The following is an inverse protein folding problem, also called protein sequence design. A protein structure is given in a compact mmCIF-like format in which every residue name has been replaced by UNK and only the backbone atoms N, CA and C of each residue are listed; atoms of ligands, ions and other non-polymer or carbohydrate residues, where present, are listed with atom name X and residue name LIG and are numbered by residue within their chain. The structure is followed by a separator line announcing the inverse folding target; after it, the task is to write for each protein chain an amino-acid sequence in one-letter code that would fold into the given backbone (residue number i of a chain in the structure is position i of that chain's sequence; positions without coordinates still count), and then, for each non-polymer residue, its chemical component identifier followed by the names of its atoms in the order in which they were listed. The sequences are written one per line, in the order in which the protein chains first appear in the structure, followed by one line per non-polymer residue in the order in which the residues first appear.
data_IF_456329821868
#
_entry.id   IF_456329821868
#
_cell.length_a   1.000
_cell.length_b   1.000
_cell.length_c   1.000
_cell.angle_alpha   90.00
_cell.angle_beta   90.00
_cell.angle_gamma   90.00
#
_symmetry.space_group_name_H-M   'P 1'
#
loop_
_entity.id
_entity.type
_entity.pdbx_description
1 polymer ?
#
# COMPACT_ATOMS: atom_id res chain seq x y z
N UNK A 1 -18.70 17.55 45.82
CA UNK A 1 -17.23 16.57 45.39
C UNK A 1 -17.30 15.86 44.04
N UNK A 2 -18.32 13.96 43.89
CA UNK A 2 -18.87 13.92 42.90
C UNK A 2 -18.78 14.85 41.64
N UNK A 3 -19.58 15.65 41.50
CA UNK A 3 -19.81 16.54 40.05
C UNK A 3 -18.91 17.28 39.85
N UNK A 4 -17.86 17.35 40.67
CA UNK A 4 -16.34 17.78 39.86
C UNK A 4 -15.50 16.87 39.20
N UNK A 5 -15.31 15.37 39.37
CA UNK A 5 -14.63 14.48 38.79
C UNK A 5 -15.62 14.41 37.70
N UNK A 6 -17.18 13.93 37.60
CA UNK A 6 -17.95 14.34 36.16
C UNK A 6 -17.34 14.93 34.99
N UNK A 7 -17.01 16.18 35.90
CA UNK A 7 -16.65 17.31 34.84
C UNK A 7 -15.08 17.19 34.05
N UNK A 8 -14.69 16.85 35.00
CA UNK A 8 -12.97 16.55 34.84
C UNK A 8 -13.00 15.24 33.85
N UNK A 9 -13.76 14.30 33.90
CA UNK A 9 -13.70 13.30 33.05
C UNK A 9 -13.99 13.41 31.60
N UNK A 10 -15.45 14.37 31.63
CA UNK A 10 -15.53 14.85 29.88
C UNK A 10 -14.49 15.82 29.66
N UNK A 11 -14.07 16.38 30.19
CA UNK A 11 -12.61 17.44 29.68
C UNK A 11 -12.08 16.52 28.89
N UNK A 12 -11.10 15.74 29.57
CA UNK A 12 -10.08 14.90 29.17
C UNK A 12 -10.91 14.06 27.91
N UNK A 13 -11.88 13.78 27.78
CA UNK A 13 -12.37 13.14 26.59
C UNK A 13 -12.40 14.62 25.35
N UNK A 14 -12.79 15.49 25.49
CA UNK A 14 -13.20 16.54 25.24
C UNK A 14 -11.77 17.05 24.12
N UNK A 15 -10.19 17.13 24.71
CA UNK A 15 -9.36 17.53 24.21
C UNK A 15 -8.59 16.31 23.30
N UNK A 16 -8.68 15.18 23.83
CA UNK A 16 -8.68 13.98 22.40
C UNK A 16 -8.98 13.66 21.68
N UNK A 17 -9.90 14.31 21.47
CA UNK A 17 -11.18 13.99 20.40
C UNK A 17 -11.13 14.46 19.30
N UNK A 18 -10.37 15.26 19.01
CA UNK A 18 -9.77 16.31 17.99
C UNK A 18 -9.19 15.29 16.83
N UNK A 19 -8.27 15.10 17.24
CA UNK A 19 -6.53 14.14 17.00
C UNK A 19 -7.32 12.76 16.81
N UNK A 20 -8.07 12.46 17.63
CA UNK A 20 -8.27 11.32 17.49
C UNK A 20 -9.03 10.90 15.99
N UNK A 21 -10.43 12.09 15.99
CA UNK A 21 -11.26 11.81 15.28
C UNK A 21 -9.90 12.34 13.38
N UNK A 22 -8.98 12.92 14.03
CA UNK A 22 -8.45 13.67 12.42
C UNK A 22 -7.28 12.00 12.24
N UNK A 23 -6.73 11.76 12.66
CA UNK A 23 -6.58 10.06 13.01
C UNK A 23 -6.87 8.73 12.28
N UNK A 24 -8.68 8.85 12.48
CA UNK A 24 -9.34 7.92 12.22
C UNK A 24 -9.79 8.31 10.76
N UNK A 25 -10.09 9.58 10.52
CA UNK A 25 -9.99 10.00 9.00
C UNK A 25 -9.11 10.07 8.29
N UNK A 26 -8.01 10.16 9.18
CA UNK A 26 -6.31 9.35 8.13
C UNK A 26 -7.05 8.38 7.14
N UNK A 27 -7.17 6.95 8.53
CA UNK A 27 -6.80 5.52 8.14
C UNK A 27 -8.07 5.70 7.20
N UNK A 28 -9.30 5.92 7.44
CA UNK A 28 -10.29 5.84 6.28
C UNK A 28 -10.06 6.58 4.73
N UNK A 29 -9.62 7.06 4.67
CA UNK A 29 -8.84 7.46 3.65
C UNK A 29 -7.69 6.28 3.10
N UNK A 30 -6.96 5.91 3.81
CA UNK A 30 -6.02 4.42 3.65
C UNK A 30 -6.92 3.49 3.06
N UNK A 31 -7.98 3.37 3.44
CA UNK A 31 -9.06 1.72 2.71
C UNK A 31 -9.37 2.70 1.33
N UNK A 32 -9.64 3.42 0.54
CA UNK A 32 -9.84 3.29 -0.75
C UNK A 32 -8.88 4.33 -1.76
N UNK A 33 -8.74 3.07 -2.50
CA UNK A 33 -7.96 3.78 -4.20
C UNK A 33 -8.87 3.66 -4.84
N UNK A 34 -9.56 4.64 -5.52
CA UNK A 34 -9.81 5.53 -6.35
C UNK A 34 -9.20 6.23 -7.44
N UNK A 35 -9.69 5.52 -9.32
CA UNK A 35 -8.25 5.83 -10.28
C UNK A 35 -9.52 6.28 -11.45
N UNK A 36 -9.56 7.47 -11.85
CA UNK A 36 -10.28 7.60 -13.45
C UNK A 36 -9.07 7.53 -14.15
N UNK A 37 -9.25 7.22 -15.19
CA UNK A 37 -7.94 6.70 -16.31
C UNK A 37 -8.40 6.96 -17.76
N UNK A 38 -7.85 8.52 -18.22
CA UNK A 38 -7.78 8.88 -19.41
C UNK A 38 -6.93 8.52 -20.50
N UNK A 39 -7.01 8.31 -21.08
CA UNK A 39 -5.81 7.97 -22.52
C UNK A 39 -6.43 6.51 -23.36
N UNK A 40 -5.88 5.98 -24.22
CA UNK A 40 -5.75 5.41 -25.33
C UNK A 40 -5.51 3.72 -24.96
N UNK A 41 -6.40 2.38 -24.80
CA UNK A 41 -6.41 1.47 -23.95
C UNK A 41 -7.57 0.28 -23.79
N UNK A 42 -7.28 -0.37 -23.64
CA UNK A 42 -8.42 -1.99 -23.19
C UNK A 42 -7.80 -2.25 -22.09
N UNK A 43 -8.30 -2.62 -20.76
CA UNK A 43 -8.20 -3.40 -19.95
C UNK A 43 -8.85 -3.47 -18.89
N UNK A 44 -9.10 -4.97 -18.30
CA UNK A 44 -9.95 -5.37 -18.17
C UNK A 44 -9.36 -6.42 -17.00
N UNK A 45 -9.61 -5.96 -15.16
CA UNK A 45 -8.64 -6.59 -14.12
C UNK A 45 -9.68 -6.81 -12.83
N UNK A 46 -9.41 -7.99 -12.67
CA UNK A 46 -10.35 -8.03 -11.27
C UNK A 46 -9.23 -9.09 -10.32
N UNK A 47 -9.38 -8.14 -9.03
CA UNK A 47 -8.25 -8.95 -7.81
C UNK A 47 -8.76 -8.57 -6.57
N UNK A 48 -8.77 -9.40 -6.17
CA UNK A 48 -9.61 -10.15 -4.59
C UNK A 48 -8.18 -9.86 -3.77
N UNK A 49 -7.05 -10.67 -3.78
CA UNK A 49 -5.51 -10.54 -3.35
C UNK A 49 -4.61 -10.22 -3.69
N UNK A 50 -3.41 -10.34 -3.44
CA UNK A 50 -2.28 -10.90 -4.15
C UNK A 50 -1.89 -11.89 -5.05
N UNK A 51 -2.73 -12.88 -4.09
CA UNK A 51 -3.04 -14.71 -4.72
C UNK A 51 -4.16 -14.80 -5.55
N UNK A 52 -5.07 -13.60 -5.50
CA UNK A 52 -6.39 -13.90 -6.78
C UNK A 52 -6.37 -12.78 -7.25
N UNK A 53 -5.65 -12.69 -8.66
CA UNK A 53 -5.40 -11.67 -9.32
C UNK A 53 -6.07 -12.00 -11.45
N UNK A 54 -6.67 -11.71 -11.82
CA UNK A 54 -6.80 -12.16 -13.47
C UNK A 54 -6.59 -10.61 -14.31
N UNK A 55 -6.43 -10.38 -15.17
CA UNK A 55 -6.23 -9.27 -15.94
C UNK A 55 -5.95 -9.50 -17.63
N UNK A 56 -6.18 -8.71 -18.34
CA UNK A 56 -6.11 -8.34 -19.81
C UNK A 56 -6.23 -7.45 -20.31
N UNK A 57 -4.76 -6.85 -21.05
CA UNK A 57 -5.14 -5.64 -21.84
C UNK A 57 -3.63 -4.64 -21.20
N UNK A 58 -3.95 -3.49 -22.15
CA UNK A 58 -2.78 -2.84 -22.45
C UNK A 58 -3.36 -1.51 -22.16
N UNK A 59 -2.54 -0.22 -21.41
CA UNK A 59 -3.38 1.15 -21.46
C UNK A 59 -1.44 1.80 -21.46
N UNK A 60 -1.55 2.17 -22.66
CA UNK A 60 -0.08 2.87 -23.14
C UNK A 60 -0.67 4.55 -22.85
N UNK A 61 0.28 4.64 -21.90
CA UNK A 61 0.72 6.03 -21.93
C UNK A 61 -0.84 6.69 -21.41
N UNK A 62 -1.41 6.46 -20.51
CA UNK A 62 -2.81 6.81 -19.94
C UNK A 62 -2.44 8.21 -18.75
N UNK A 63 -3.22 8.72 -18.77
CA UNK A 63 -3.53 9.88 -17.52
C UNK A 63 -4.19 9.57 -16.30
N UNK A 64 -3.79 9.17 -15.05
CA UNK A 64 -4.57 9.06 -14.54
C UNK A 64 -4.52 9.91 -12.93
N UNK A 65 -6.09 9.86 -12.80
CA UNK A 65 -6.34 10.96 -11.60
C UNK A 65 -7.27 10.27 -10.79
N UNK A 66 -6.78 10.36 -9.46
CA UNK A 66 -7.12 9.75 -8.50
C UNK A 66 -6.55 9.43 -6.66
N UNK A 67 -6.74 9.26 -5.96
CA UNK A 67 -6.33 8.86 -4.73
C UNK A 67 -6.25 7.46 -4.65
N UNK A 68 -4.80 7.07 -3.89
CA UNK A 68 -4.07 5.69 -3.62
C UNK A 68 -3.54 6.26 -2.16
N UNK A 69 -4.55 5.70 -1.00
CA UNK A 69 -4.26 5.96 0.43
C UNK A 69 -4.00 7.25 0.60
N UNK A 70 -3.35 8.19 1.26
CA UNK A 70 -3.19 9.48 1.26
C UNK A 70 -2.75 10.77 0.47
N UNK A 71 -1.93 9.37 -0.82
CA UNK A 71 -2.07 10.16 -1.98
C UNK A 71 -3.10 10.35 -2.88
N UNK A 72 -3.04 11.51 -3.23
CA UNK A 72 -3.74 12.57 -4.42
C UNK A 72 -3.21 13.43 -5.55
N UNK A 73 -3.35 13.03 -6.58
CA UNK A 73 -3.37 13.92 -7.58
C UNK A 73 -3.18 13.19 -8.97
N UNK A 74 -2.16 13.52 -9.90
CA UNK A 74 -2.17 13.18 -10.94
C UNK A 74 -0.82 12.23 -11.46
N UNK A 75 -1.07 11.22 -12.61
CA UNK A 75 0.28 10.81 -12.74
C UNK A 75 0.11 10.33 -14.23
N UNK A 76 1.41 10.15 -15.09
CA UNK A 76 1.39 9.21 -16.39
C UNK A 76 1.55 7.83 -16.04
N UNK A 77 0.46 6.28 -16.43
CA UNK A 77 0.84 5.17 -16.40
C UNK A 77 1.24 4.73 -17.93
N UNK A 78 2.02 3.48 -17.83
CA UNK A 78 2.03 2.17 -19.14
C UNK A 78 1.63 1.09 -18.23
N UNK A 79 0.59 0.44 -18.66
CA UNK A 79 0.16 -0.80 -18.26
C UNK A 79 0.12 -1.50 -19.13
N UNK A 80 0.53 -3.17 -19.22
CA UNK A 80 0.59 -3.85 -19.49
C UNK A 80 -0.18 -5.32 -18.54
N UNK A 81 -1.13 -6.17 -18.67
CA UNK A 81 -1.52 -7.41 -18.05
C UNK A 81 -1.94 -8.48 -18.52
N UNK A 82 -1.36 -9.64 -18.65
CA UNK A 82 -2.00 -10.42 -19.40
C UNK A 82 -1.72 -11.94 -17.85
N UNK A 83 -2.72 -12.51 -18.16
CA UNK A 83 -3.07 -13.54 -17.15
C UNK A 83 -3.84 -14.07 -15.72
N UNK A 84 -3.50 -14.99 -15.16
CA UNK A 84 -4.27 -15.11 -13.75
C UNK A 84 -3.37 -15.88 -13.11
N UNK A 85 -3.75 -15.43 -11.67
CA UNK A 85 -2.96 -15.79 -10.48
C UNK A 85 -3.68 -16.48 -9.54
N UNK A 86 -3.79 -17.37 -8.77
CA UNK A 86 -4.60 -18.03 -8.13
C UNK A 86 -3.59 -18.67 -6.66
N UNK A 87 -3.85 -18.44 -5.68
CA UNK A 87 -3.24 -18.49 -4.56
C UNK A 87 -1.52 -18.22 -4.86
N UNK A 88 -1.69 -17.17 -5.29
CA UNK A 88 -0.24 -16.70 -5.56
C UNK A 88 0.48 -17.62 -6.89
N UNK A 89 -0.02 -18.57 -7.27
CA UNK A 89 0.76 -19.50 -8.28
C UNK A 89 0.14 -18.99 -9.84
N UNK A 90 0.75 -18.72 -10.74
CA UNK A 90 0.30 -18.96 -12.10
C UNK A 90 -0.27 -19.70 -13.08
N UNK A 91 -1.90 -19.26 -12.90
CA UNK A 91 -2.44 -20.50 -13.91
C UNK A 91 -2.03 -21.21 -15.10
N UNK A 92 -1.69 -19.59 -15.24
CA UNK A 92 -1.29 -19.79 -16.90
C UNK A 92 0.38 -19.72 -17.03
N UNK A 93 0.90 -20.74 -18.06
CA UNK A 93 2.47 -20.59 -18.12
C UNK A 93 3.43 -19.05 -17.93
N UNK A 94 2.48 -18.26 -18.46
CA UNK A 94 2.76 -16.68 -18.05
C UNK A 94 1.54 -15.73 -17.34
N UNK A 95 1.87 -15.08 -16.18
CA UNK A 95 1.52 -13.95 -16.01
C UNK A 95 2.29 -13.33 -16.31
N UNK A 96 1.90 -12.20 -17.32
CA UNK A 96 3.41 -10.85 -17.37
C UNK A 96 2.26 -9.49 -17.22
N UNK A 97 2.88 -8.58 -16.28
CA UNK A 97 3.04 -7.83 -15.73
C UNK A 97 3.97 -6.80 -15.96
N UNK A 98 3.32 -5.78 -16.38
CA UNK A 98 4.44 -4.48 -16.70
C UNK A 98 3.70 -3.14 -16.62
N UNK A 99 4.32 -2.56 -15.44
CA UNK A 99 3.44 -1.14 -15.24
C UNK A 99 4.84 0.14 -14.74
N UNK A 100 4.75 0.66 -15.73
CA UNK A 100 5.25 2.10 -15.36
C UNK A 100 4.83 3.41 -15.07
N UNK A 101 5.39 3.94 -14.22
CA UNK A 101 4.56 5.37 -13.41
C UNK A 101 5.30 6.14 -13.76
N UNK A 102 4.67 7.59 -13.81
CA UNK A 102 5.33 8.87 -13.82
C UNK A 102 4.82 9.83 -12.68
N UNK A 103 5.47 10.01 -12.16
CA UNK A 103 4.47 11.44 -11.25
C UNK A 103 4.33 12.94 -12.32
N UNK A 104 3.43 13.43 -12.35
CA UNK A 104 2.71 14.76 -13.03
C UNK A 104 2.82 16.00 -11.79
N UNK A 105 1.48 15.59 -11.41
CA UNK A 105 1.22 16.27 -10.27
C UNK A 105 0.80 15.56 -8.75
N UNK A 106 0.69 16.69 -7.76
CA UNK A 106 -0.17 16.12 -6.84
C UNK A 106 0.37 16.16 -5.53
N UNK A 107 0.19 15.76 -4.19
CA UNK A 107 0.95 15.82 -2.71
C UNK A 107 1.88 15.20 -2.02
N UNK A 108 2.75 15.06 -1.39
CA UNK A 108 3.76 15.02 -1.28
C UNK A 108 4.08 13.37 -1.09
N UNK A 109 2.64 12.38 -0.11
CA UNK A 109 2.60 11.09 -0.35
C UNK A 109 2.35 10.31 -1.80
N UNK A 110 2.01 10.94 -2.99
CA UNK A 110 1.90 10.82 -4.04
C UNK A 110 3.21 10.68 -5.13
N UNK A 111 4.11 12.21 -4.72
CA UNK A 111 5.32 11.50 -5.38
C UNK A 111 6.03 10.95 -4.36
N UNK A 112 6.00 10.58 -3.54
CA UNK A 112 7.16 9.73 -2.56
C UNK A 112 6.68 8.34 -2.86
N UNK A 113 5.56 7.83 -3.02
CA UNK A 113 5.01 6.69 -3.57
C UNK A 113 5.51 6.22 -4.88
N UNK A 114 5.16 7.40 -5.62
CA UNK A 114 5.71 6.48 -7.19
C UNK A 114 7.32 7.08 -7.64
N UNK A 115 7.82 7.68 -6.75
CA UNK A 115 9.19 7.77 -7.16
C UNK A 115 10.14 6.84 -6.30
N UNK A 116 9.93 6.74 -5.09
CA UNK A 116 10.37 5.58 -4.64
C UNK A 116 9.81 4.84 -3.89
N UNK A 117 9.12 3.41 -4.56
CA UNK A 117 8.61 2.56 -4.34
C UNK A 117 9.29 1.67 -3.57
N UNK A 118 8.66 1.74 -2.62
CA UNK A 118 9.08 1.16 -1.07
C UNK A 118 9.64 -0.40 -1.86
N UNK A 119 10.89 -1.10 -1.13
CA UNK A 119 10.90 -2.54 -1.39
C UNK A 119 10.22 -3.06 -0.52
N UNK A 120 9.34 -3.41 -1.35
CA UNK A 120 8.00 -4.47 -0.31
C UNK A 120 9.05 -5.60 0.09
N UNK A 121 9.20 -5.99 1.69
CA UNK A 121 10.21 -7.34 2.34
C UNK A 121 9.07 -8.73 1.26
N UNK A 122 9.23 -9.14 0.82
CA UNK A 122 9.43 -10.31 0.49
C UNK A 122 9.46 -11.70 1.28
N UNK A 123 8.17 -12.61 1.97
CA UNK A 123 8.55 -13.60 2.76
C UNK A 123 7.68 -15.08 1.24
N UNK A 124 8.94 -15.54 0.87
CA UNK A 124 8.08 -17.00 -0.30
C UNK A 124 7.70 -17.52 0.45
N UNK A 125 6.77 -18.52 0.65
CA UNK A 125 6.53 -19.70 1.06
C UNK A 125 6.85 -20.96 0.42
N UNK A 126 7.51 -22.31 0.28
CA UNK A 126 7.48 -23.20 -0.34
C UNK A 126 5.64 -24.07 -0.49
N UNK A 127 5.44 -24.39 -1.69
CA UNK A 127 4.42 -24.42 -1.97
C UNK A 127 3.93 -26.01 -1.24
N UNK A 128 4.82 -26.66 -0.72
CA UNK A 128 4.27 -27.83 -0.47
C UNK A 128 4.70 -28.56 0.65
N UNK A 129 4.04 -28.69 1.68
CA UNK A 129 3.57 -29.27 3.06
C UNK A 129 4.58 -29.69 4.41
N UNK A 130 5.84 -29.43 3.63
CA UNK A 130 7.47 -29.76 4.91
C UNK A 130 8.24 -28.55 4.96
N UNK A 131 8.21 -27.44 5.30
CA UNK A 131 9.11 -26.60 5.59
C UNK A 131 8.93 -25.19 6.30
N UNK A 132 8.75 -24.43 7.09
CA UNK A 132 7.98 -23.32 7.45
C UNK A 132 9.80 -22.70 7.68
N UNK A 133 10.61 -22.62 6.53
CA UNK A 133 11.43 -22.37 6.13
C UNK A 133 11.80 -21.34 5.07
N UNK A 134 12.01 -20.30 5.38
CA UNK A 134 11.67 -19.35 4.08
C UNK A 134 12.76 -20.01 3.16
N UNK A 135 12.46 -20.18 1.65
CA UNK A 135 13.69 -20.62 1.48
C UNK A 135 14.81 -19.93 0.40
N UNK A 136 14.24 -18.37 0.45
CA UNK A 136 15.38 -17.62 0.24
C UNK A 136 14.83 -16.37 1.12
N UNK A 137 15.62 -16.10 1.95
CA UNK A 137 15.56 -14.47 2.38
C UNK A 137 17.01 -13.48 2.03
N UNK A 138 16.64 -12.52 0.96
CA UNK A 138 17.87 -11.94 0.45
C UNK A 138 17.21 -10.85 1.36
N UNK A 139 18.11 -10.53 2.10
CA UNK A 139 17.95 -8.97 2.80
C UNK A 139 18.19 -8.13 1.80
N UNK A 140 17.47 -6.85 1.16
CA UNK A 140 17.89 -6.22 -0.06
C UNK A 140 18.93 -5.06 0.57
N UNK A 141 20.31 -5.55 0.82
CA UNK A 141 21.46 -4.63 0.53
C UNK A 141 22.31 -5.56 -0.50
N UNK A 142 22.59 -4.73 -1.78
CA UNK A 142 23.65 -5.21 -2.32
C UNK A 142 23.39 -5.42 -3.97
N UNK A 143 22.44 -5.12 -4.37
CA UNK A 143 22.67 -5.26 -6.04
C UNK A 143 21.86 -3.99 -6.63
N UNK A 144 22.11 -3.13 -7.17
CA UNK A 144 21.55 -1.98 -8.02
C UNK A 144 21.01 -2.61 -9.28
N UNK A 145 21.58 -3.48 -9.06
CA UNK A 145 21.85 -4.09 -11.03
C UNK A 145 20.36 -5.44 -10.74
N UNK A 146 20.01 -5.63 -9.39
CA UNK A 146 18.53 -6.27 -9.26
C UNK A 146 17.37 -5.40 -9.49
N UNK A 147 17.56 -4.10 -8.46
CA UNK A 147 16.59 -3.49 -8.46
C UNK A 147 16.15 -2.66 -10.09
N UNK A 148 17.21 -3.25 -10.32
CA UNK A 148 16.35 -2.54 -12.32
C UNK A 148 15.75 -4.04 -12.78
N UNK A 149 15.90 -4.90 -12.60
CA UNK A 149 15.54 -6.34 -12.97
C UNK A 149 14.28 -6.71 -11.94
N UNK A 150 14.25 -6.59 -10.84
CA UNK A 150 13.57 -6.79 -9.96
C UNK A 150 12.17 -5.98 -9.97
N UNK A 151 11.67 -5.18 -10.87
CA UNK A 151 10.81 -4.19 -11.77
C UNK A 151 9.98 -5.34 -12.16
N UNK A 152 10.47 -6.68 -12.38
CA UNK A 152 9.76 -7.26 -13.39
C UNK A 152 8.97 -8.38 -12.73
N UNK A 153 8.95 -8.96 -10.87
CA UNK A 153 7.85 -9.19 -10.46
C UNK A 153 6.92 -9.43 -10.70
N UNK A 154 5.86 -9.75 -11.50
CA UNK A 154 4.76 -9.38 -11.63
C UNK A 154 3.19 -9.75 -10.51
N UNK A 155 4.02 -10.05 -9.85
CA UNK A 155 2.90 -10.20 -7.99
C UNK A 155 3.21 -9.01 -6.97
N UNK A 156 4.24 -8.13 -7.09
CA UNK A 156 4.71 -7.44 -5.99
C UNK A 156 4.87 -6.09 -6.38
N UNK A 157 4.85 -5.46 -7.45
CA UNK A 157 5.46 -3.78 -7.70
C UNK A 157 4.38 -2.31 -7.20
N UNK A 158 3.08 -2.99 -7.17
CA UNK A 158 1.76 -1.94 -7.18
C UNK A 158 0.33 -2.12 -6.29
N UNK A 159 0.62 -3.34 -5.45
CA UNK A 159 -0.69 -3.74 -4.94
C UNK A 159 -0.19 -3.97 -3.40
N UNK A 160 -1.42 -3.91 -2.72
CA UNK A 160 -1.02 -4.42 -1.07
C UNK A 160 -1.50 -6.45 -1.39
N UNK A 161 -1.25 -6.84 -0.45
CA UNK A 161 -1.83 -8.20 0.04
C UNK A 161 -3.18 -8.43 -0.30
N UNK A 162 -3.65 -7.86 0.79
CA UNK A 162 -5.51 -7.85 0.86
C UNK A 162 -6.11 -7.13 0.33
N UNK A 163 -5.39 -6.43 -0.95
CA UNK A 163 -6.03 -5.53 -1.84
C UNK A 163 -6.99 -6.34 -2.66
N UNK A 164 -9.09 -6.00 -2.44
CA UNK A 164 -9.65 -6.32 -3.32
C UNK A 164 -10.10 -5.03 -4.13
N UNK A 165 -9.69 -5.44 -5.54
CA UNK A 165 -10.34 -4.64 -6.23
C UNK A 165 -10.70 -4.73 -7.94
N UNK A 166 -11.15 -3.78 -9.09
CA UNK A 166 -11.26 -3.86 -10.42
C UNK A 166 -10.87 -2.95 -10.90
N UNK A 167 -10.78 -3.28 -12.53
CA UNK A 167 -9.81 -2.26 -13.44
C UNK A 167 -10.92 -2.21 -14.34
N UNK A 168 -11.58 -1.59 -14.95
CA UNK A 168 -12.32 -1.58 -16.65
C UNK A 168 -12.12 -0.26 -16.98
N UNK A 169 -11.22 -0.87 -17.93
CA UNK A 169 -10.80 0.45 -19.26
C UNK A 169 -11.25 0.15 -20.70
N UNK A 170 -11.82 1.08 -21.24
CA UNK A 170 -12.55 0.84 -22.78
C UNK A 170 -12.23 2.46 -23.36
N UNK A 171 -11.63 1.79 -24.09
CA UNK A 171 -10.63 2.98 -25.43
C UNK A 171 -9.91 4.12 -24.65
N UNK A 172 -11.24 5.15 -24.02
CA UNK A 172 -10.43 6.56 -23.96
C UNK A 172 -10.54 6.47 -22.75
N UNK A 173 -11.85 5.85 -21.63
CA UNK A 173 -11.62 6.47 -20.04
C UNK A 173 -11.46 4.83 -19.66
N UNK A 174 -11.55 5.04 -18.39
CA UNK A 174 -10.91 3.93 -17.30
C UNK A 174 -11.36 4.42 -15.94
N UNK A 175 -11.87 3.21 -15.10
CA UNK A 175 -12.33 3.52 -13.53
C UNK A 175 -11.56 2.40 -13.00
N UNK A 176 -10.42 2.23 -11.86
CA UNK A 176 -10.04 1.36 -11.30
C UNK A 176 -10.30 1.72 -9.86
N UNK A 177 -10.85 0.77 -9.14
CA UNK A 177 -11.82 0.88 -7.77
C UNK A 177 -10.92 -0.09 -7.11
N UNK A 178 -10.01 -0.11 -5.41
CA UNK A 178 -10.09 -0.69 -4.82
C UNK A 178 -10.14 -0.44 -3.27
N UNK A 179 -10.28 -1.73 -2.64
CA UNK A 179 -10.31 -1.51 -0.97
C UNK A 179 -8.65 -2.37 -0.46
N UNK A 180 -8.34 -1.96 0.58
CA UNK A 180 -7.65 -2.67 1.11
C UNK A 180 -8.37 -3.31 2.59
N UNK A 181 -8.14 -4.54 2.50
CA UNK A 181 -9.05 -5.17 4.00
C UNK A 181 -8.31 -5.11 5.41
N UNK A 182 -7.07 -4.51 5.04
CA UNK A 182 -6.21 -4.45 6.37
C UNK A 182 -6.20 -3.36 6.44
N UNK A 183 -6.81 -3.01 6.10
CA UNK A 183 -6.67 -0.85 6.42
C UNK A 183 -8.27 -0.99 7.01
N UNK A 184 -8.85 -2.03 6.62
CA UNK A 184 -10.51 -1.72 6.82
C UNK A 184 -10.45 -2.22 8.35
N UNK A 185 -9.47 -2.90 8.29
CA UNK A 185 -9.50 -4.16 9.74
C UNK A 185 -9.11 -3.08 10.76
N UNK A 186 -7.87 -2.19 10.58
CA UNK A 186 -7.28 -1.65 11.39
C UNK A 186 -8.25 -0.47 11.82
N UNK A 187 -8.67 -0.06 10.50
CA UNK A 187 -9.97 1.21 10.95
C UNK A 187 -10.83 0.95 11.95
N UNK A 188 -11.33 -0.41 12.04
CA UNK A 188 -12.39 -0.93 12.51
C UNK A 188 -11.66 -1.02 14.04
N UNK A 189 -10.70 -1.79 14.19
CA UNK A 189 -9.79 -1.85 15.58
C UNK A 189 -9.44 -0.72 15.95
N UNK A 190 -9.25 0.46 15.03
CA UNK A 190 -9.23 1.48 15.93
C UNK A 190 -10.10 2.35 16.50
N UNK A 191 -11.38 1.76 16.39
CA UNK A 191 -12.47 2.00 17.46
C UNK A 191 -12.84 1.77 18.51
N UNK A 192 -11.68 0.86 18.76
CA UNK A 192 -11.60 -0.14 20.28
C UNK A 192 -10.07 0.16 20.86
N UNK A 193 -9.43 1.04 20.11
CA UNK A 193 -8.48 1.61 20.50
C UNK A 193 -7.10 0.81 20.26
N UNK A 194 -7.24 -0.79 19.73
CA UNK A 194 -6.51 -1.59 19.37
C UNK A 194 -5.47 -0.80 17.96
N UNK A 195 -4.25 -0.43 17.59
CA UNK A 195 -3.50 0.02 16.43
C UNK A 195 -2.57 -1.30 16.48
N UNK A 196 -2.86 -2.11 14.90
CA UNK A 196 -1.93 -3.19 14.59
C UNK A 196 -1.22 -3.18 13.86
N UNK A 197 -0.91 -2.25 13.34
CA UNK A 197 -0.49 -1.69 11.88
C UNK A 197 0.49 -0.87 12.46
N UNK A 198 0.98 0.29 13.65
CA UNK A 198 1.61 0.52 14.59
C UNK A 198 1.87 2.35 13.70
N UNK A 199 1.28 2.54 12.54
CA UNK A 199 1.96 3.72 11.67
C UNK A 199 1.46 4.54 12.47
N UNK A 200 0.70 5.11 13.33
CA UNK A 200 0.42 5.98 14.14
C UNK A 200 1.56 6.93 14.47
N UNK A 201 1.35 8.21 13.77
CA UNK A 201 2.42 9.28 13.36
C UNK A 201 3.13 9.53 14.78
N UNK A 202 3.07 8.91 15.88
CA UNK A 202 3.95 9.23 17.04
C UNK A 202 5.08 8.30 17.04
N UNK A 203 5.44 7.05 16.29
CA UNK A 203 6.36 6.40 15.52
C UNK A 203 7.40 7.14 14.87
N UNK A 204 6.90 7.66 13.91
CA UNK A 204 7.55 8.07 12.67
C UNK A 204 7.66 9.69 12.94
N UNK A 205 7.14 10.24 14.03
CA UNK A 205 7.42 11.68 14.87
C UNK A 205 9.73 11.36 15.18
N UNK A 206 9.26 10.30 16.25
CA UNK A 206 10.03 10.12 16.70
C UNK A 206 11.54 9.59 16.21
N UNK A 207 11.34 8.66 15.09
CA UNK A 207 12.22 8.08 13.99
C UNK A 207 12.63 9.48 13.34
N UNK A 208 12.01 10.64 12.93
CA UNK A 208 12.21 11.54 12.10
C UNK A 208 13.46 12.30 12.93
N UNK A 209 12.69 12.61 14.26
CA UNK A 209 13.28 13.64 15.13
C UNK A 209 14.99 12.91 15.60
N UNK A 210 15.25 11.10 15.99
CA UNK A 210 16.09 10.82 15.88
C UNK A 210 17.31 10.84 14.55
N UNK A 211 16.91 10.74 13.71
CA UNK A 211 17.89 10.95 12.50
C UNK A 211 18.23 12.99 11.95
N UNK A 212 16.84 13.34 12.63
CA UNK A 212 17.57 14.89 12.52
C UNK A 212 18.69 15.04 13.90
N UNK A 213 18.19 14.39 14.66
CA UNK A 213 19.41 14.38 16.04
C UNK A 213 20.76 13.62 15.64
N UNK A 214 20.78 13.12 14.80
CA UNK A 214 21.92 12.30 14.49
C UNK A 214 22.22 10.78 14.86
N UNK A 215 21.03 10.65 15.69
CA UNK A 215 21.35 9.46 16.13
C UNK A 215 21.14 8.70 15.09
N UNK A 216 21.59 7.88 14.72
CA UNK A 216 21.40 6.74 13.91
C UNK A 216 21.12 5.34 14.54
N UNK A 217 20.27 5.33 15.26
CA UNK A 217 19.70 4.22 15.85
C UNK A 217 19.42 2.99 14.81
N UNK A 218 20.29 2.39 14.15
CA UNK A 218 20.13 1.29 13.25
C UNK A 218 18.64 0.57 13.72
N UNK A 219 18.02 0.30 12.85
CA UNK A 219 17.06 -0.49 12.20
C UNK A 219 16.83 -1.38 13.37
N UNK A 220 18.26 -2.10 13.09
CA UNK A 220 18.73 -3.69 14.50
C UNK A 220 18.21 -3.13 15.66
N UNK A 221 19.09 -2.13 16.30
CA UNK A 221 18.97 -1.78 17.56
C UNK A 221 17.49 -1.77 18.02
N UNK A 222 16.59 -1.23 17.27
CA UNK A 222 15.32 -1.01 17.51
C UNK A 222 14.16 -2.21 17.85
N UNK A 223 14.94 -3.32 16.74
CA UNK A 223 14.10 -4.33 16.48
C UNK A 223 14.27 -5.60 18.08
N UNK A 224 15.65 -5.27 17.92
CA UNK A 224 16.55 -6.06 19.63
C UNK A 224 15.78 -5.84 20.74
N UNK A 225 14.93 -4.61 20.51
CA UNK A 225 14.22 -4.10 22.11
C UNK A 225 13.13 -4.18 22.03
N UNK A 226 12.37 -4.55 21.07
CA UNK A 226 10.44 -5.75 21.34
C UNK A 226 11.09 -7.01 21.37
#
# INVERSE_FOLDING_TARGET
MKKLFLIVSLFWFSSSGCTYLANRGNDALDIFHIKATFGPGILGSVRMTQGLTAGLGILPHVQKFGIKGRGIGHWEEYRGEAGAIVMGIPISFYYVKDVRKRFVSGNHYLQEDLENPKPELYRVYPLLGMAWWPLVSSTPREREDIAKLANSNPLQADRRVTEVGATAHLLVFGLDVSVDLLEIFDFILGWTTLDFQGDDYGSQIKIHKKKEAGEEETLEDLQAKR
#
